data_IF_918704647890
#
_entry.id   IF_918704647890
#
_cell.length_a   1.000
_cell.length_b   1.000
_cell.length_c   1.000
_cell.angle_alpha   90.00
_cell.angle_beta   90.00
_cell.angle_gamma   90.00
#
_symmetry.space_group_name_H-M   'P 1'
#
loop_
_entity.id
_entity.type
_entity.pdbx_description
1 polymer ?
#
# COMPACT_ATOMS: atom_id res chain seq x y z
N UNK A 1 16.54 -17.25 0.96
CA UNK A 1 15.52 -17.62 0.12
C UNK A 1 14.35 -17.32 1.49
N UNK A 2 14.24 -16.43 2.40
CA UNK A 2 13.85 -16.07 3.95
C UNK A 2 14.72 -14.63 4.43
N UNK A 3 13.66 -13.53 4.85
CA UNK A 3 12.44 -13.37 5.02
C UNK A 3 12.14 -11.94 5.27
N UNK A 4 12.05 -10.98 4.29
CA UNK A 4 11.86 -9.39 4.84
C UNK A 4 10.94 -9.41 3.31
N UNK A 5 9.80 -9.76 3.09
CA UNK A 5 8.24 -9.37 1.99
C UNK A 5 7.87 -8.68 2.91
N UNK A 6 8.18 -6.91 2.91
CA UNK A 6 6.87 -6.35 3.29
C UNK A 6 6.69 -6.54 4.42
N UNK A 7 7.05 -5.28 5.31
CA UNK A 7 5.86 -4.58 6.18
C UNK A 7 4.63 -4.92 5.94
N UNK A 8 3.73 -5.58 6.01
CA UNK A 8 2.44 -5.39 5.78
C UNK A 8 1.98 -3.93 6.35
N UNK A 9 1.38 -3.20 5.60
CA UNK A 9 0.62 -2.35 6.17
C UNK A 9 -0.48 -2.67 6.73
N UNK A 10 -0.55 -3.20 8.12
CA UNK A 10 -1.48 -3.83 9.27
C UNK A 10 -1.44 -2.38 9.51
N UNK A 11 -1.92 -1.37 8.63
CA UNK A 11 -2.76 -0.34 9.45
C UNK A 11 -3.54 -1.44 9.82
N UNK A 12 -4.28 -1.66 11.72
CA UNK A 12 -5.36 -2.24 11.95
C UNK A 12 -6.23 -0.67 11.77
N UNK A 13 -6.89 -0.39 11.06
CA UNK A 13 -8.33 0.74 11.02
C UNK A 13 -9.22 -0.31 12.31
N UNK A 14 -9.18 -0.15 13.70
CA UNK A 14 -10.69 -0.23 14.22
C UNK A 14 -11.62 1.05 13.68
N UNK A 15 -12.21 0.72 12.93
CA UNK A 15 -13.56 1.75 12.35
C UNK A 15 -14.81 1.06 12.82
N UNK A 16 -15.10 1.28 13.67
CA UNK A 16 -16.78 0.97 14.31
C UNK A 16 -17.56 1.67 13.18
N UNK A 17 -17.80 0.98 11.84
CA UNK A 17 -18.86 2.26 11.32
C UNK A 17 -20.53 1.45 12.10
N UNK A 18 -21.48 2.04 12.58
CA UNK A 18 -22.62 1.60 13.00
C UNK A 18 -23.91 2.19 11.38
N UNK A 19 -23.39 2.08 10.30
CA UNK A 19 -24.49 2.34 9.46
C UNK A 19 -23.76 1.46 8.22
N UNK A 20 -24.92 0.71 8.06
CA UNK A 20 -25.16 -0.39 6.85
C UNK A 20 -24.86 -0.36 5.30
N UNK A 21 -24.19 0.93 4.96
CA UNK A 21 -24.08 1.24 3.54
C UNK A 21 -22.76 2.31 3.43
N UNK A 22 -21.86 2.12 3.85
CA UNK A 22 -20.74 2.98 4.20
C UNK A 22 -19.86 2.17 3.13
N UNK A 23 -19.48 2.85 2.17
CA UNK A 23 -18.35 2.34 1.43
C UNK A 23 -17.12 3.25 1.58
N UNK A 24 -15.84 1.82 1.47
CA UNK A 24 -14.63 2.36 1.74
C UNK A 24 -13.90 2.60 0.14
N UNK A 25 -13.12 3.55 0.28
CA UNK A 25 -12.20 3.84 -0.83
C UNK A 25 -10.76 3.45 -0.58
N UNK A 26 -9.63 3.24 -1.50
CA UNK A 26 -8.37 2.98 -1.22
C UNK A 26 -7.56 4.13 -2.75
N UNK A 27 -6.82 4.83 -2.17
CA UNK A 27 -5.76 5.77 -3.15
C UNK A 27 -4.38 5.48 -2.97
N UNK A 28 -3.93 5.94 -3.78
CA UNK A 28 -2.35 6.53 -4.14
C UNK A 28 -2.62 8.16 -4.04
N UNK A 29 -2.08 8.74 -3.06
CA UNK A 29 -2.35 10.09 -2.80
C UNK A 29 -1.30 11.17 -3.97
N UNK A 30 -0.32 10.88 -3.91
CA UNK A 30 0.77 12.11 -4.67
C UNK A 30 0.42 11.42 -6.60
N UNK A 31 -0.41 10.52 -6.73
CA UNK A 31 -0.94 10.56 -8.14
C UNK A 31 -2.46 10.30 -8.16
N UNK A 32 -3.66 10.72 -6.74
CA UNK A 32 -4.46 10.54 -6.93
C UNK A 32 -5.32 9.37 -7.38
N UNK A 33 -4.44 8.60 -7.70
CA UNK A 33 -5.02 6.93 -8.16
C UNK A 33 -6.05 6.26 -7.50
N UNK A 34 -7.13 6.05 -7.67
CA UNK A 34 -7.85 5.02 -7.26
C UNK A 34 -7.53 3.37 -7.25
N UNK A 35 -7.44 3.18 -6.16
CA UNK A 35 -6.82 1.84 -6.25
C UNK A 35 -7.98 0.57 -5.99
N UNK A 36 -8.86 1.10 -4.85
CA UNK A 36 -10.02 -0.05 -4.86
C UNK A 36 -11.01 0.88 -4.39
N UNK A 37 -12.43 0.30 -4.62
CA UNK A 37 -13.45 0.71 -3.77
C UNK A 37 -14.42 -0.52 -3.14
N UNK A 38 -14.79 -0.44 -1.93
CA UNK A 38 -15.36 -1.77 -1.43
C UNK A 38 -14.54 -2.74 -1.86
N UNK A 39 -15.03 -3.84 -2.24
CA UNK A 39 -14.29 -5.35 -3.02
C UNK A 39 -13.82 -5.25 -4.08
N UNK A 40 -13.98 -4.25 -4.93
CA UNK A 40 -13.25 -3.94 -6.07
C UNK A 40 -11.99 -3.58 -6.16
N UNK A 41 -11.39 -4.32 -7.00
CA UNK A 41 -10.03 -3.32 -7.52
C UNK A 41 -10.22 -2.73 -8.92
N UNK A 42 -10.13 -1.33 -8.53
CA UNK A 42 -10.03 -0.40 -10.07
C UNK A 42 -8.77 -0.16 -10.66
N UNK A 43 -7.62 -0.10 -9.99
CA UNK A 43 -6.14 -0.10 -10.41
C UNK A 43 -6.17 -1.26 -11.75
N UNK A 44 -5.54 -1.35 -12.45
CA UNK A 44 -4.89 -2.53 -13.61
C UNK A 44 -3.82 -2.91 -12.56
N UNK A 45 -3.06 -2.71 -11.77
CA UNK A 45 -1.66 -3.16 -11.14
C UNK A 45 -2.50 -4.57 -10.38
N UNK A 46 -2.01 -5.62 -11.15
CA UNK A 46 -2.46 -7.10 -10.82
C UNK A 46 -1.76 -7.60 -9.32
N UNK A 47 -0.74 -6.71 -8.58
CA UNK A 47 -0.39 -6.72 -7.24
C UNK A 47 -1.28 -6.34 -6.21
N UNK A 48 -2.29 -5.67 -6.16
CA UNK A 48 -2.97 -4.72 -5.51
C UNK A 48 -4.67 -5.84 -5.02
N UNK A 49 -4.51 -6.01 -4.27
CA UNK A 49 -5.94 -7.02 -3.64
C UNK A 49 -6.44 -6.07 -2.39
N UNK A 50 -7.40 -5.97 -2.29
CA UNK A 50 -7.96 -5.70 -1.15
C UNK A 50 -8.97 -7.16 -0.24
N UNK A 51 -9.52 -6.78 0.87
CA UNK A 51 -10.11 -7.97 1.91
C UNK A 51 -10.43 -6.97 3.12
N UNK A 52 -11.59 -7.68 3.32
CA UNK A 52 -12.23 -7.39 4.76
C UNK A 52 -12.85 -8.12 5.86
N UNK A 53 -12.75 -7.78 7.17
CA UNK A 53 -13.02 -8.76 7.84
C UNK A 53 -14.38 -7.91 9.02
N UNK A 54 -15.65 -8.77 9.19
CA UNK A 54 -16.49 -8.19 10.54
C UNK A 54 -17.28 -7.11 9.92
N UNK A 55 -17.26 -6.51 8.38
CA UNK A 55 -17.68 -5.07 7.20
C UNK A 55 -17.09 -3.99 8.55
N UNK A 56 -15.79 -4.33 9.38
CA UNK A 56 -15.39 -2.98 10.08
C UNK A 56 -13.70 -2.77 9.37
N UNK A 57 -12.99 -3.76 9.17
CA UNK A 57 -11.98 -3.60 8.92
C UNK A 57 -11.51 -4.01 7.74
N UNK A 58 -11.12 -2.92 7.11
CA UNK A 58 -10.81 -3.07 5.24
C UNK A 58 -8.90 -2.89 4.77
N UNK A 59 -8.85 -3.69 4.50
CA UNK A 59 -7.06 -4.09 4.26
C UNK A 59 -7.16 -3.74 2.81
N UNK A 60 -5.93 -3.12 2.66
CA UNK A 60 -5.24 -2.87 0.56
C UNK A 60 -4.20 -3.79 1.02
N UNK A 61 -3.74 -4.75 -0.06
CA UNK A 61 -2.42 -5.64 0.21
C UNK A 61 -1.98 -5.26 -1.23
N UNK A 62 -0.41 -4.82 -0.99
CA UNK A 62 -0.26 -5.19 -2.55
C UNK A 62 1.39 -6.35 -2.06
N UNK A 63 0.88 -7.19 -3.20
CA UNK A 63 1.99 -8.04 -3.55
C UNK A 63 3.37 -7.64 -4.27
N UNK A 64 4.26 -8.43 -3.84
CA UNK A 64 5.92 -8.64 -4.59
C UNK A 64 6.29 -6.70 -4.48
N UNK A 65 6.41 -6.24 -3.35
CA UNK A 65 6.40 -4.56 -3.21
C UNK A 65 7.76 -4.38 -3.64
N UNK A 66 7.82 -3.11 -4.16
CA UNK A 66 8.93 -2.54 -5.00
C UNK A 66 9.39 -1.57 -4.40
N UNK A 67 10.25 -0.60 -4.70
CA UNK A 67 10.62 0.83 -4.58
C UNK A 67 10.24 2.16 -4.99
N UNK A 68 9.39 1.65 -5.69
CA UNK A 68 8.27 2.15 -6.52
C UNK A 68 6.58 2.58 -6.13
N UNK A 69 6.35 1.41 -4.76
CA UNK A 69 5.70 1.54 -3.87
C UNK A 69 5.65 2.23 -3.07
N UNK A 70 6.65 2.72 -2.78
CA UNK A 70 6.55 3.77 -1.72
C UNK A 70 6.28 5.25 -1.99
N UNK A 71 4.97 5.78 -0.49
CA UNK A 71 4.41 6.93 -0.91
C UNK A 71 3.24 6.95 0.34
N UNK A 72 2.24 7.82 -0.02
CA UNK A 72 1.54 8.07 0.80
C UNK A 72 0.22 7.54 0.40
N UNK A 73 -0.24 6.42 0.61
CA UNK A 73 -1.43 6.22 0.91
C UNK A 73 -2.52 6.33 1.57
N UNK A 74 -4.43 6.24 0.96
CA UNK A 74 -5.26 7.20 1.63
C UNK A 74 -6.52 6.15 1.45
N UNK A 75 -6.96 5.69 3.01
CA UNK A 75 -8.14 5.26 3.30
C UNK A 75 -9.39 5.99 3.35
N UNK A 76 -10.51 5.96 2.23
CA UNK A 76 -11.49 7.01 2.53
C UNK A 76 -12.91 5.99 2.88
N UNK A 77 -13.56 7.27 3.43
CA UNK A 77 -14.92 6.61 3.57
C UNK A 77 -15.97 7.26 3.27
N UNK A 78 -16.83 6.84 2.07
CA UNK A 78 -18.17 7.81 1.59
C UNK A 78 -18.93 8.78 2.49
N UNK A 79 -18.65 9.13 4.39
CA UNK A 79 -19.71 9.78 4.61
C UNK A 79 -19.74 10.77 4.09
N UNK A 80 -20.78 12.08 4.87
CA UNK A 80 -20.63 13.06 4.86
C UNK A 80 -20.64 13.97 6.52
N UNK A 81 -19.92 14.64 6.51
CA UNK A 81 -18.82 14.93 5.85
C UNK A 81 -17.57 13.86 5.35
N UNK A 82 -16.95 13.89 4.39
CA UNK A 82 -16.36 12.45 3.91
C UNK A 82 -14.92 12.49 5.01
N UNK A 83 -14.76 11.00 5.40
CA UNK A 83 -13.77 10.74 6.44
C UNK A 83 -12.50 10.02 5.90
N UNK A 84 -11.27 10.25 6.12
CA UNK A 84 -10.05 9.79 5.35
C UNK A 84 -9.34 9.79 6.52
N UNK A 85 -7.92 8.83 5.91
CA UNK A 85 -6.80 8.19 7.17
C UNK A 85 -5.88 7.90 6.11
N UNK A 86 -4.71 8.76 6.44
CA UNK A 86 -3.47 8.72 5.57
C UNK A 86 -2.30 8.05 6.26
N UNK A 87 -1.64 6.94 5.53
CA UNK A 87 -0.51 6.53 6.08
C UNK A 87 1.05 6.35 5.00
N UNK A 88 1.88 6.55 5.46
CA UNK A 88 2.86 6.39 4.50
C UNK A 88 3.73 4.78 4.52
N UNK A 89 3.89 4.16 3.00
CA UNK A 89 4.57 3.21 2.81
C UNK A 89 5.94 3.40 2.74
N UNK A 90 6.46 2.59 4.06
CA UNK A 90 8.13 2.99 3.60
C UNK A 90 8.81 1.21 3.13
N UNK A 91 9.59 1.10 1.90
CA UNK A 91 10.33 0.13 1.25
C UNK A 91 11.90 0.19 1.66
N UNK A 92 12.21 -0.65 2.94
CA UNK A 92 13.74 -0.86 3.29
C UNK A 92 14.04 -2.36 2.25
N UNK A 93 14.70 -1.65 0.92
CA UNK A 93 15.60 -2.46 0.31
C UNK A 93 16.88 -3.23 1.28
N UNK A 94 16.95 -4.48 1.53
CA UNK A 94 18.12 -5.31 1.96
C UNK A 94 19.13 -4.70 1.02
N UNK A 95 19.84 -3.19 1.27
CA UNK A 95 21.36 -4.11 0.52
C UNK A 95 22.22 -4.33 1.29
N UNK A 96 22.99 -5.53 0.45
CA UNK A 96 23.80 -6.88 1.23
C UNK A 96 24.71 -6.17 1.44
N UNK A 97 25.06 -5.77 2.76
CA UNK A 97 26.48 -5.03 3.21
C UNK A 97 27.63 -5.86 2.43
N UNK A 98 27.99 -5.28 1.61
CA UNK A 98 29.26 -6.22 0.55
C UNK A 98 29.30 -5.04 -0.93
N UNK A 99 28.20 -4.28 -1.11
CA UNK A 99 28.53 -3.72 -2.51
C UNK A 99 28.62 -2.06 -2.51
N UNK A 100 30.10 -1.78 -2.69
CA UNK A 100 29.89 -0.46 -2.41
C UNK A 100 29.68 0.39 -4.02
N UNK A 101 29.23 1.34 -3.66
CA UNK A 101 28.51 2.12 -4.90
C UNK A 101 29.60 2.72 -6.36
N UNK A 102 31.18 2.33 -5.53
CA UNK A 102 32.24 3.03 -6.23
C UNK A 102 33.49 2.18 -6.94
N UNK A 103 33.54 1.31 -7.66
CA UNK A 103 34.23 0.82 -8.28
C UNK A 103 33.47 -0.32 -9.69
N UNK A 104 33.70 0.56 -10.44
CA UNK A 104 33.53 0.62 -12.21
C UNK A 104 34.54 0.96 -12.48
N UNK A 105 35.75 -0.57 -12.34
CA UNK A 105 37.37 -0.30 -13.23
C UNK A 105 36.83 -1.56 -14.09
N UNK A 106 36.83 -0.98 -15.51
CA UNK A 106 37.15 -1.92 -16.51
C UNK A 106 37.72 -1.00 -17.70
N UNK A 107 38.73 -0.75 -17.27
CA UNK A 107 39.66 -0.20 -18.20
C UNK A 107 40.10 -1.66 -19.23
N UNK A 108 39.13 -1.25 -20.77
CA UNK A 108 39.40 -1.79 -21.76
C UNK A 108 40.50 -1.19 -23.04
N UNK A 109 41.57 -1.16 -22.78
CA UNK A 109 42.53 -0.75 -24.14
C UNK A 109 41.98 -2.02 -24.95
#
# INVERSE_FOLDING_TARGET
MLLLNALRITKRFYLISLMSSTLVAWLRVDTQTILTIANHVITKNHRISVSHSDHRTWFLHIREVRESDRGWYMCQINTDPMKSQIGYLEVVGTVRRGENPGKSGASLR
#
